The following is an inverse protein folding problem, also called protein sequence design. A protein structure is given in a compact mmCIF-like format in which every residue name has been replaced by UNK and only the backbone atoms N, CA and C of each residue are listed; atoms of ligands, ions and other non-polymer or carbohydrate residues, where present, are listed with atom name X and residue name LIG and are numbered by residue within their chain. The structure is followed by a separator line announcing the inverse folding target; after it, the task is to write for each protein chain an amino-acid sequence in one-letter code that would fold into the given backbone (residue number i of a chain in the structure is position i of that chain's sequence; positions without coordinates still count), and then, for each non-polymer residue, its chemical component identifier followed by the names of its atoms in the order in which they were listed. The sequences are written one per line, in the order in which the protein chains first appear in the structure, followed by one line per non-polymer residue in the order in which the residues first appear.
data_IF_457388899251
#
_entry.id   IF_457388899251
#
_cell.length_a   1.000
_cell.length_b   1.000
_cell.length_c   1.000
_cell.angle_alpha   90.00
_cell.angle_beta   90.00
_cell.angle_gamma   90.00
#
_symmetry.space_group_name_H-M   'P 1'
#
loop_
_entity.id
_entity.type
_entity.pdbx_description
1 polymer ?
#
# COMPACT_ATOMS: atom_id res chain seq x y z
N UNK A 1 -10.38 -19.61 1.25
CA UNK A 1 -9.29 -17.53 1.17
C UNK A 1 -10.44 -16.41 1.40
N UNK A 2 -10.17 -15.88 2.32
CA UNK A 2 -10.97 -14.46 2.45
C UNK A 2 -10.18 -13.16 1.03
N UNK A 3 -11.09 -13.07 0.44
CA UNK A 3 -11.20 -12.00 -0.26
C UNK A 3 -11.53 -10.87 0.17
N UNK A 4 -10.38 -9.73 0.25
CA UNK A 4 -10.85 -8.52 0.31
C UNK A 4 -10.11 -7.58 -0.33
N UNK A 5 -11.35 -6.42 -0.49
CA UNK A 5 -10.33 -5.09 -1.54
C UNK A 5 -10.00 -4.28 0.06
N UNK A 6 -8.91 -3.18 -0.87
CA UNK A 6 -8.59 -2.18 -0.14
C UNK A 6 -9.21 -0.97 -1.23
N UNK A 7 -8.74 0.20 0.02
CA UNK A 7 -9.39 1.95 -0.95
C UNK A 7 -8.38 2.41 -0.21
N UNK A 8 -7.53 4.02 -0.97
CA UNK A 8 -7.00 5.07 0.17
C UNK A 8 -8.04 5.82 0.40
N UNK A 9 -7.24 6.89 1.40
CA UNK A 9 -8.38 7.88 1.81
C UNK A 9 -6.94 9.27 2.39
N UNK A 10 -7.62 9.94 2.19
CA UNK A 10 -6.26 11.69 2.20
C UNK A 10 -7.01 12.27 2.97
N UNK A 11 -6.64 13.22 3.70
CA UNK A 11 -6.84 14.63 4.51
C UNK A 11 -6.37 15.86 4.65
N UNK A 12 -6.53 16.85 4.46
CA UNK A 12 -5.53 18.00 4.77
C UNK A 12 -5.67 18.79 5.34
N UNK A 13 -6.69 18.53 6.48
CA UNK A 13 -6.45 18.95 8.11
C UNK A 13 -6.64 17.64 9.18
N UNK A 14 -6.44 16.72 8.86
CA UNK A 14 -6.08 14.88 9.62
C UNK A 14 -7.58 14.91 10.02
N UNK A 15 -8.78 15.62 10.18
CA UNK A 15 -9.83 15.45 10.01
C UNK A 15 -11.66 14.62 9.23
N UNK A 16 -11.30 15.67 8.35
CA UNK A 16 -12.47 15.15 6.74
C UNK A 16 -11.21 14.65 6.05
N UNK A 17 -12.02 13.04 6.17
CA UNK A 17 -11.37 12.19 5.18
C UNK A 17 -11.99 11.70 3.84
N UNK A 18 -11.31 11.96 2.94
CA UNK A 18 -11.77 11.63 1.66
C UNK A 18 -11.30 10.55 0.72
N UNK A 19 -12.14 9.29 0.79
CA UNK A 19 -11.56 8.30 -0.23
C UNK A 19 -11.71 8.50 -1.60
N UNK A 20 -10.20 7.44 -2.16
CA UNK A 20 -9.84 7.69 -3.69
C UNK A 20 -11.50 6.71 -4.19
N UNK A 21 -12.08 7.33 -5.33
CA UNK A 21 -12.51 6.33 -5.92
C UNK A 21 -12.55 5.45 -6.44
N UNK A 22 -11.57 4.39 -6.35
CA UNK A 22 -11.38 3.49 -6.82
C UNK A 22 -10.88 2.23 -5.63
N UNK A 23 -11.52 1.05 -5.97
CA UNK A 23 -11.49 -0.06 -4.99
C UNK A 23 -10.40 -0.90 -5.57
N UNK A 24 -9.37 -1.28 -4.68
CA UNK A 24 -7.74 -2.09 -5.20
C UNK A 24 -8.62 -3.75 -4.48
N UNK A 25 -7.99 -5.14 -5.79
CA UNK A 25 -7.62 -6.35 -5.90
C UNK A 25 -6.63 -7.20 -4.57
N UNK A 26 -7.15 -7.00 -3.61
CA UNK A 26 -5.75 -7.31 -2.31
C UNK A 26 -4.82 -8.38 -2.63
N UNK A 27 -5.37 -9.17 -3.60
CA UNK A 27 -4.49 -10.90 -4.21
C UNK A 27 -3.63 -10.01 -5.17
N UNK A 28 -3.79 -9.13 -5.57
CA UNK A 28 -3.04 -8.88 -6.58
C UNK A 28 -1.59 -8.57 -6.21
N UNK A 29 -1.25 -8.58 -4.59
CA UNK A 29 -0.18 -8.17 -3.98
C UNK A 29 0.38 -9.38 -3.09
N UNK A 30 -0.25 -10.37 -3.61
CA UNK A 30 0.26 -12.27 -3.23
C UNK A 30 0.81 -13.25 -3.47
N UNK A 31 2.46 -13.72 -3.15
CA UNK A 31 2.92 -14.63 -3.67
C UNK A 31 2.20 -15.32 -5.24
N UNK A 32 0.78 -16.24 -4.53
CA UNK A 32 0.25 -16.81 -5.72
C UNK A 32 -0.05 -15.98 -6.93
N UNK A 33 -0.60 -14.97 -6.60
CA UNK A 33 -0.71 -13.96 -7.56
C UNK A 33 0.33 -13.69 -8.42
N UNK A 34 1.52 -13.31 -7.86
CA UNK A 34 2.62 -13.10 -8.40
C UNK A 34 3.43 -14.31 -9.19
N UNK A 35 3.12 -15.45 -8.96
CA UNK A 35 3.92 -16.44 -9.66
C UNK A 35 2.81 -16.89 -10.30
N UNK A 36 1.45 -17.17 -10.91
CA UNK A 36 0.46 -17.05 -11.55
C UNK A 36 1.07 -16.20 -12.90
N UNK A 37 0.82 -14.59 -13.04
CA UNK A 37 0.52 -14.02 -13.79
C UNK A 37 1.80 -13.67 -14.46
N UNK A 38 3.16 -13.86 -13.62
CA UNK A 38 4.56 -12.83 -13.68
C UNK A 38 5.42 -14.39 -14.01
N UNK A 39 5.40 -14.98 -13.70
CA UNK A 39 6.07 -16.70 -13.65
C UNK A 39 7.90 -16.21 -13.23
N UNK A 40 7.88 -16.05 -11.73
CA UNK A 40 9.43 -16.06 -11.15
C UNK A 40 9.34 -16.98 -9.93
N UNK A 41 10.82 -17.07 -9.98
CA UNK A 41 11.31 -18.03 -8.96
C UNK A 41 11.44 -17.64 -7.52
N UNK A 42 10.51 -16.12 -7.54
CA UNK A 42 11.27 -15.43 -6.18
C UNK A 42 9.47 -14.90 -5.67
N UNK A 43 8.75 -15.95 -5.23
CA UNK A 43 7.22 -15.16 -4.55
C UNK A 43 7.60 -16.02 -2.83
N UNK A 44 8.35 -15.13 -2.11
CA UNK A 44 8.53 -15.63 -0.91
C UNK A 44 8.23 -14.78 -0.14
N UNK A 45 7.73 -13.41 -0.14
CA UNK A 45 7.86 -12.24 0.76
C UNK A 45 6.34 -12.11 1.56
N UNK A 46 5.08 -11.35 0.56
CA UNK A 46 3.87 -11.06 0.88
C UNK A 46 4.10 -9.55 0.75
N UNK A 47 2.35 -8.60 1.08
CA UNK A 47 2.32 -7.42 0.80
C UNK A 47 2.88 -6.53 2.32
N UNK A 48 3.29 -5.36 2.00
CA UNK A 48 4.38 -4.97 2.95
C UNK A 48 3.34 -3.47 2.88
N UNK A 49 3.02 -2.49 3.98
CA UNK A 49 2.46 -1.12 4.17
C UNK A 49 3.59 -0.31 4.17
N UNK A 50 3.69 0.97 3.91
CA UNK A 50 4.88 1.56 4.83
C UNK A 50 4.46 3.15 4.07
N UNK A 51 5.79 4.12 4.34
CA UNK A 51 6.01 5.04 3.67
C UNK A 51 7.52 5.48 2.86
N UNK A 52 7.17 6.45 1.99
CA UNK A 52 8.49 6.35 0.81
C UNK A 52 8.57 7.73 0.19
N UNK A 53 9.77 7.78 0.05
CA UNK A 53 9.90 9.25 -0.41
C UNK A 53 10.99 8.81 -1.91
N UNK A 54 11.42 9.30 -3.16
CA UNK A 54 11.81 9.22 -3.94
C UNK A 54 11.79 10.96 -4.87
N UNK A 55 12.81 11.08 -4.80
CA UNK A 55 13.34 11.76 -5.93
C UNK A 55 14.53 11.28 -7.03
N UNK A 56 14.00 11.73 -8.30
CA UNK A 56 14.42 11.14 -9.75
C UNK A 56 15.69 12.51 -10.18
N UNK A 57 15.05 13.46 -9.57
CA UNK A 57 16.51 14.65 -9.87
C UNK A 57 17.68 14.32 -9.34
N UNK A 58 17.58 13.79 -8.53
CA UNK A 58 19.43 13.62 -7.63
C UNK A 58 19.08 15.09 -6.67
N UNK A 59 18.22 15.90 -6.24
CA UNK A 59 18.23 17.25 -5.55
C UNK A 59 18.02 16.58 -4.08
N UNK A 60 18.17 15.13 -3.57
CA UNK A 60 17.85 14.81 -2.64
C UNK A 60 16.64 15.45 -2.01
N UNK A 61 15.16 15.80 -2.29
CA UNK A 61 14.55 16.45 -1.90
C UNK A 61 13.76 15.82 -0.72
N UNK A 62 14.20 16.35 0.62
CA UNK A 62 13.44 15.57 1.88
C UNK A 62 11.92 15.28 2.12
N UNK A 63 11.83 14.55 2.35
CA UNK A 63 10.20 14.54 2.64
C UNK A 63 10.13 13.80 4.43
N UNK A 64 9.64 14.71 5.28
CA UNK A 64 9.24 14.45 6.68
C UNK A 64 7.61 13.69 7.11
N UNK A 65 7.92 12.60 7.51
CA UNK A 65 6.77 12.16 7.93
C UNK A 65 6.60 11.95 9.38
N UNK A 66 5.44 12.66 9.91
CA UNK A 66 5.07 12.84 11.51
C UNK A 66 5.20 11.24 12.06
N UNK A 67 4.28 10.71 11.65
CA UNK A 67 3.86 8.87 12.09
C UNK A 67 3.33 7.93 11.10
N UNK A 68 3.56 7.25 11.68
CA UNK A 68 3.18 5.74 10.64
C UNK A 68 2.25 5.09 11.86
N UNK A 69 0.83 4.84 11.44
CA UNK A 69 0.09 3.78 11.97
C UNK A 69 -0.88 2.75 11.46
N UNK A 70 -0.20 1.78 12.07
CA UNK A 70 -1.39 0.47 11.74
C UNK A 70 -2.12 0.02 12.61
N UNK A 71 -3.14 -0.41 12.69
CA UNK A 71 -4.35 -0.73 13.16
C UNK A 71 -4.87 -2.22 12.58
N UNK A 72 -5.03 -2.94 13.07
CA UNK A 72 -5.75 -4.08 12.62
C UNK A 72 -7.41 -4.22 13.37
N UNK A 73 -8.13 -4.44 12.18
CA UNK A 73 -9.23 -4.41 12.62
C UNK A 73 -10.04 -5.55 13.11
N UNK A 74 -10.15 -5.68 14.44
CA UNK A 74 -10.57 -6.59 15.26
C UNK A 74 -12.00 -6.57 14.82
N UNK A 75 -12.42 -8.06 14.52
CA UNK A 75 -13.93 -8.24 14.29
C UNK A 75 -14.93 -8.31 15.15
#
# INVERSE_FOLDING_TARGET
MRHENYTYAYSFDGQKWQTIPVTFDSLKLSDDYILMNYGGYAFFTGAFTGVFSSDLTGSQLPADFDYFEYQEQTE
#
